data_IF_665571947525
#
_entry.id   IF_665571947525
#
_cell.length_a   1.000
_cell.length_b   1.000
_cell.length_c   1.000
_cell.angle_alpha   90.00
_cell.angle_beta   90.00
_cell.angle_gamma   90.00
#
_symmetry.space_group_name_H-M   'P 1'
#
loop_
_entity.id
_entity.type
_entity.pdbx_description
1 polymer ?
#
# COMPACT_ATOMS: atom_id res chain seq x y z
N UNK A 1 18.63 21.51 48.79
CA UNK A 1 18.19 22.55 48.05
C UNK A 1 18.58 23.88 48.69
N UNK A 2 19.54 24.50 48.22
CA UNK A 2 19.92 25.83 48.73
C UNK A 2 19.33 26.91 48.01
N UNK A 3 17.67 27.17 48.61
CA UNK A 3 16.78 28.00 48.13
C UNK A 3 17.65 29.47 47.55
N UNK A 4 17.45 30.09 46.58
CA UNK A 4 18.18 30.60 45.94
C UNK A 4 17.65 32.33 46.61
N UNK A 5 18.69 32.88 47.13
CA UNK A 5 17.70 34.25 47.99
C UNK A 5 17.86 34.81 46.88
N UNK A 6 15.90 35.55 46.72
CA UNK A 6 15.48 36.05 45.96
C UNK A 6 16.22 37.95 46.00
N UNK A 7 16.84 38.24 46.61
CA UNK A 7 17.79 39.11 46.60
C UNK A 7 19.02 39.04 45.81
N UNK A 8 19.24 38.09 46.17
CA UNK A 8 20.60 37.92 45.18
C UNK A 8 20.27 37.90 43.76
N UNK A 9 19.18 37.07 43.72
CA UNK A 9 18.83 37.04 41.84
C UNK A 9 18.48 38.68 41.17
N UNK A 10 17.82 39.42 41.91
CA UNK A 10 17.50 40.53 41.83
C UNK A 10 18.30 41.08 41.36
N UNK A 11 19.65 41.52 42.15
CA UNK A 11 21.07 41.82 41.77
C UNK A 11 22.19 41.74 41.09
N UNK A 12 21.52 40.43 40.61
CA UNK A 12 22.09 40.10 39.25
C UNK A 12 22.17 41.08 38.16
N UNK A 13 22.96 40.90 37.07
CA UNK A 13 22.57 41.39 35.65
C UNK A 13 22.23 40.33 34.91
N UNK A 14 21.58 40.93 33.74
CA UNK A 14 21.04 40.26 32.96
C UNK A 14 22.13 38.38 32.25
N UNK A 15 23.34 39.53 32.22
CA UNK A 15 24.44 38.22 31.38
C UNK A 15 24.67 37.04 32.64
N UNK A 16 24.91 37.33 34.47
CA UNK A 16 24.93 36.50 35.49
C UNK A 16 23.82 35.37 35.67
N UNK A 17 22.31 36.10 35.41
CA UNK A 17 21.39 35.49 35.18
C UNK A 17 21.29 34.46 34.35
N UNK A 18 21.69 34.58 33.08
CA UNK A 18 21.58 33.39 32.10
C UNK A 18 23.10 32.54 32.22
N UNK A 19 24.00 33.06 32.57
CA UNK A 19 25.15 32.37 33.43
C UNK A 19 24.74 31.03 34.47
N UNK A 20 23.90 31.37 34.93
CA UNK A 20 23.67 31.19 36.54
C UNK A 20 22.34 30.04 36.30
N UNK A 21 21.33 30.00 35.35
CA UNK A 21 20.49 29.65 34.14
C UNK A 21 21.43 28.18 33.87
N UNK A 22 22.70 28.81 32.74
CA UNK A 22 22.91 27.71 31.91
C UNK A 22 23.38 26.72 32.95
N UNK A 23 24.42 27.11 33.96
CA UNK A 23 25.39 26.16 34.76
C UNK A 23 24.05 25.34 35.63
N UNK A 24 23.37 25.79 36.11
CA UNK A 24 22.25 24.69 36.97
C UNK A 24 21.21 24.07 36.44
N UNK A 25 20.99 25.06 35.33
CA UNK A 25 19.70 24.04 34.47
C UNK A 25 19.74 23.87 32.98
N UNK A 26 21.24 23.89 32.31
CA UNK A 26 21.54 23.74 30.89
C UNK A 26 21.22 22.37 30.54
N UNK A 27 21.62 21.37 31.25
CA UNK A 27 21.76 19.83 31.11
C UNK A 27 19.96 19.54 31.07
N UNK A 28 19.26 20.07 32.25
CA UNK A 28 17.93 19.96 31.90
C UNK A 28 17.20 20.72 30.84
N UNK A 29 17.34 22.22 30.44
CA UNK A 29 16.97 22.69 29.15
C UNK A 29 17.14 22.27 27.85
N UNK A 30 18.66 20.86 27.92
CA UNK A 30 18.66 20.29 26.70
C UNK A 30 18.33 19.29 26.37
N UNK A 31 17.74 18.55 27.88
CA UNK A 31 16.96 17.19 27.62
C UNK A 31 15.55 17.66 27.48
N UNK A 32 14.99 18.94 27.87
CA UNK A 32 13.68 19.32 27.74
C UNK A 32 13.45 19.96 26.21
N UNK A 33 14.41 20.46 25.58
CA UNK A 33 14.07 21.20 24.08
C UNK A 33 14.31 19.45 23.32
N UNK A 34 15.32 18.24 23.63
CA UNK A 34 15.43 17.33 23.13
C UNK A 34 13.55 16.61 22.74
N UNK A 35 13.31 16.48 23.94
CA UNK A 35 11.79 16.12 24.55
C UNK A 35 10.87 16.91 22.78
N UNK A 36 10.63 18.32 23.17
CA UNK A 36 9.67 18.77 22.29
C UNK A 36 10.60 18.77 20.76
N UNK A 37 11.62 18.72 20.83
CA UNK A 37 11.91 18.34 19.64
C UNK A 37 11.41 17.06 18.90
N UNK A 38 11.30 16.27 19.60
CA UNK A 38 11.28 14.55 19.11
C UNK A 38 9.58 14.64 19.05
N UNK A 39 9.02 15.50 20.01
CA UNK A 39 7.28 15.35 19.98
C UNK A 39 6.77 16.31 18.48
N UNK A 40 7.43 17.32 18.36
CA UNK A 40 7.78 18.17 17.27
C UNK A 40 7.46 17.05 15.89
N UNK A 41 8.39 16.61 15.68
CA UNK A 41 8.76 15.19 14.70
C UNK A 41 7.83 14.33 14.89
N UNK A 42 7.25 14.07 15.42
CA UNK A 42 6.83 12.96 15.78
C UNK A 42 5.19 13.27 15.23
N UNK A 43 4.87 14.37 15.54
CA UNK A 43 3.46 14.89 15.43
C UNK A 43 3.53 15.52 14.17
N UNK A 44 4.66 16.41 13.64
CA UNK A 44 4.97 16.59 11.90
C UNK A 44 4.55 15.15 11.37
N UNK A 45 5.29 14.28 11.52
CA UNK A 45 5.20 12.96 10.46
C UNK A 45 3.90 12.61 10.65
N UNK A 46 3.43 12.17 11.69
CA UNK A 46 1.87 11.61 11.87
C UNK A 46 1.11 12.72 11.22
N UNK A 47 0.65 13.95 11.12
CA UNK A 47 -0.09 14.91 10.40
C UNK A 47 0.14 15.11 9.33
N UNK A 48 1.62 14.54 8.62
CA UNK A 48 1.94 15.18 7.38
C UNK A 48 1.78 13.57 6.33
N UNK A 49 1.38 12.36 7.12
CA UNK A 49 1.23 11.19 7.07
C UNK A 49 -0.19 11.41 5.85
N UNK A 50 -0.39 11.54 4.83
CA UNK A 50 -1.47 11.54 3.65
C UNK A 50 -1.81 10.10 3.44
N UNK A 51 -3.27 9.25 3.70
CA UNK A 51 -3.64 8.58 3.54
C UNK A 51 -3.67 8.08 1.64
N UNK A 52 -3.10 6.78 1.39
CA UNK A 52 -2.61 6.63 -0.12
C UNK A 52 -4.20 6.60 -0.51
N UNK A 53 -4.15 6.88 -2.08
CA UNK A 53 -5.28 7.49 -3.10
C UNK A 53 -5.48 6.05 -4.27
N UNK A 54 -4.46 4.76 -3.91
CA UNK A 54 -4.63 3.69 -4.30
C UNK A 54 -3.71 2.56 -3.62
N UNK A 55 -4.17 1.48 -3.26
CA UNK A 55 -3.18 0.65 -2.66
C UNK A 55 -3.02 -0.73 -3.29
N UNK A 56 -1.88 -1.11 -3.98
CA UNK A 56 -1.90 -2.05 -4.43
C UNK A 56 -1.06 -3.56 -4.34
N UNK A 57 -1.46 -4.25 -4.34
CA UNK A 57 -0.49 -5.32 -4.21
C UNK A 57 0.09 -6.42 -5.73
N UNK A 58 1.38 -6.59 -5.51
CA UNK A 58 1.82 -7.42 -6.55
C UNK A 58 2.94 -8.47 -6.52
N UNK A 59 1.63 -9.94 -6.29
CA UNK A 59 2.66 -10.89 -6.40
C UNK A 59 3.42 -11.40 -7.28
N UNK A 60 4.81 -11.75 -6.64
CA UNK A 60 5.48 -12.81 -7.65
C UNK A 60 6.02 -11.46 -8.66
N UNK A 61 6.47 -10.61 -8.28
CA UNK A 61 6.68 -9.58 -9.35
C UNK A 61 8.31 -9.74 -9.71
N UNK A 62 8.91 -10.01 -10.50
CA UNK A 62 10.13 -10.52 -11.41
C UNK A 62 10.86 -9.47 -11.02
N UNK A 63 10.83 -7.93 -11.38
CA UNK A 63 11.78 -7.02 -10.34
C UNK A 63 11.32 -5.96 -9.44
N UNK A 64 11.63 -6.14 -8.27
CA UNK A 64 10.96 -5.57 -6.90
C UNK A 64 11.35 -4.35 -6.99
N UNK A 65 12.02 -3.62 -8.09
CA UNK A 65 11.78 -2.30 -7.46
C UNK A 65 11.33 -1.29 -8.88
N UNK A 66 10.16 -1.59 -9.56
CA UNK A 66 10.16 -0.88 -10.05
C UNK A 66 9.31 0.27 -9.45
N UNK A 67 9.55 1.60 -10.31
CA UNK A 67 8.71 2.92 -9.61
C UNK A 67 7.13 2.61 -10.06
N UNK A 68 6.24 3.58 -9.11
CA UNK A 68 5.26 3.58 -9.02
C UNK A 68 4.00 4.51 -10.35
N UNK A 69 5.43 4.76 -11.17
CA UNK A 69 5.03 5.73 -12.45
C UNK A 69 4.04 5.44 -13.48
N UNK A 70 3.73 4.22 -13.58
CA UNK A 70 2.74 3.16 -14.37
C UNK A 70 1.27 3.55 -13.67
N UNK A 71 0.94 3.83 -12.22
CA UNK A 71 -0.05 4.52 -11.20
C UNK A 71 -0.40 5.76 -11.24
N UNK A 72 0.95 6.60 -11.40
CA UNK A 72 1.06 7.94 -10.96
C UNK A 72 0.24 8.60 -12.39
N UNK A 73 0.80 8.14 -13.74
CA UNK A 73 0.28 8.51 -14.84
C UNK A 73 -1.65 8.24 -15.06
N UNK A 74 -1.91 7.19 -14.00
CA UNK A 74 -3.32 6.56 -14.11
C UNK A 74 -3.72 8.31 -13.00
N UNK A 75 -3.36 8.72 -11.84
CA UNK A 75 -3.64 9.18 -10.66
C UNK A 75 -3.82 10.58 -11.58
N UNK A 76 -3.19 11.09 -12.18
CA UNK A 76 -2.94 12.97 -13.05
C UNK A 76 -3.95 12.52 -14.21
N UNK A 77 -4.34 11.62 -15.18
CA UNK A 77 -5.04 11.28 -15.69
C UNK A 77 -6.57 11.63 -15.21
N UNK A 78 -6.95 10.66 -14.45
CA UNK A 78 -8.06 10.82 -13.35
C UNK A 78 -8.20 11.79 -12.79
N UNK A 79 -7.31 12.99 -12.67
CA UNK A 79 -7.65 14.27 -11.67
C UNK A 79 -7.63 13.76 -10.62
N UNK A 80 -6.68 13.07 -9.75
CA UNK A 80 -6.30 12.55 -8.49
C UNK A 80 -4.95 13.32 -8.12
N UNK A 81 -5.22 13.43 -6.71
CA UNK A 81 -3.91 14.14 -6.46
C UNK A 81 -2.43 13.48 -6.27
N UNK A 82 -1.45 13.87 -6.93
CA UNK A 82 -0.24 12.70 -7.17
C UNK A 82 0.32 13.73 -5.87
N UNK A 83 1.31 12.32 -4.66
CA UNK A 83 1.70 13.04 -3.99
C UNK A 83 2.37 11.79 -3.77
N UNK A 84 4.06 11.87 -2.95
CA UNK A 84 4.66 10.97 -2.46
C UNK A 84 4.36 9.53 -1.68
N UNK A 85 3.64 9.12 -1.87
CA UNK A 85 2.84 7.90 -1.70
C UNK A 85 1.29 7.90 -1.41
N UNK A 86 1.11 8.61 -2.81
CA UNK A 86 -0.56 8.57 -3.12
C UNK A 86 -0.96 7.23 -3.74
N UNK A 87 0.01 6.32 -4.34
CA UNK A 87 0.19 4.91 -4.49
C UNK A 87 1.23 4.48 -3.51
N UNK A 88 0.63 2.74 -2.70
CA UNK A 88 0.88 2.06 -2.05
C UNK A 88 1.14 1.03 -2.83
N UNK A 89 2.30 0.29 -2.98
CA UNK A 89 2.75 -0.76 -3.78
C UNK A 89 3.50 -1.69 -2.66
N UNK A 90 2.77 -3.17 -3.10
CA UNK A 90 3.03 -4.23 -1.89
C UNK A 90 3.76 -5.19 -2.88
N UNK A 91 5.16 -4.80 -2.98
CA UNK A 91 5.97 -5.83 -4.18
C UNK A 91 6.80 -6.69 -3.90
N UNK A 92 7.16 -7.09 -2.24
CA UNK A 92 7.60 -8.12 -1.97
C UNK A 92 6.99 -9.75 -1.57
N UNK A 93 6.06 -9.44 -2.00
CA UNK A 93 4.99 -10.76 -1.70
C UNK A 93 5.44 -11.63 -3.09
N UNK A 94 6.30 -13.02 -2.23
CA UNK A 94 6.55 -13.87 -3.02
C UNK A 94 6.12 -14.87 -3.14
N UNK A 95 5.13 -15.72 -3.93
CA UNK A 95 4.28 -17.06 -4.11
C UNK A 95 4.90 -17.73 -4.79
N UNK A 96 5.27 -19.20 -4.69
CA UNK A 96 5.57 -20.49 -5.18
C UNK A 96 5.01 -21.66 -5.13
N UNK A 97 4.29 -22.77 -6.00
CA UNK A 97 3.53 -23.43 -5.73
C UNK A 97 4.51 -24.87 -5.84
N UNK A 98 5.40 -24.82 -6.11
CA UNK A 98 6.98 -25.88 -6.25
C UNK A 98 7.75 -25.44 -6.10
N UNK A 99 7.92 -25.91 -5.03
CA UNK A 99 9.62 -25.80 -4.00
C UNK A 99 9.63 -26.71 -3.24
N UNK A 100 11.14 -27.52 -3.67
CA UNK A 100 11.21 -28.82 -1.91
C UNK A 100 12.40 -27.89 -1.08
N UNK A 101 12.44 -27.07 -1.14
CA UNK A 101 13.43 -26.22 -0.48
C UNK A 101 13.03 -25.96 1.03
N UNK A 102 13.49 -26.23 1.81
CA UNK A 102 12.10 -25.95 3.36
C UNK A 102 12.36 -24.25 3.57
N UNK A 103 12.84 -23.34 3.43
CA UNK A 103 13.19 -22.31 3.76
C UNK A 103 12.16 -21.38 2.93
N UNK A 104 12.04 -21.76 1.78
CA UNK A 104 10.88 -21.25 0.33
C UNK A 104 9.79 -21.59 0.95
N UNK A 105 9.70 -23.04 1.31
CA UNK A 105 8.17 -23.27 1.96
C UNK A 105 8.07 -22.74 3.12
N UNK A 106 8.82 -22.62 4.14
CA UNK A 106 8.24 -21.52 5.37
C UNK A 106 7.78 -19.97 4.83
N UNK A 107 8.78 -19.20 4.20
CA UNK A 107 8.59 -18.41 3.44
C UNK A 107 7.20 -17.63 2.69
N UNK A 108 7.20 -18.73 2.21
CA UNK A 108 5.57 -18.78 1.32
C UNK A 108 4.06 -18.88 2.18
N UNK A 109 4.76 -19.71 2.99
CA UNK A 109 3.65 -19.94 4.25
C UNK A 109 3.33 -18.23 4.86
N UNK A 110 4.50 -17.66 5.19
CA UNK A 110 4.59 -15.87 5.68
C UNK A 110 4.08 -14.96 4.72
N UNK A 111 4.24 -15.35 3.81
CA UNK A 111 3.53 -14.47 2.72
C UNK A 111 2.16 -14.60 2.28
N UNK A 112 1.92 -16.00 2.33
CA UNK A 112 -0.29 -16.28 2.29
C UNK A 112 -0.30 -15.74 3.50
N UNK A 113 0.15 -15.80 4.57
CA UNK A 113 -0.29 -15.38 5.68
C UNK A 113 -0.73 -13.55 5.98
N UNK A 114 0.46 -13.15 5.59
CA UNK A 114 0.35 -11.68 5.10
C UNK A 114 -0.29 -11.31 4.07
N UNK A 115 -0.63 -12.29 3.13
CA UNK A 115 -1.41 -11.63 2.01
C UNK A 115 -3.03 -11.57 2.31
N UNK A 116 -3.57 -12.92 3.21
CA UNK A 116 -4.56 -12.85 4.01
C UNK A 116 -4.57 -11.79 4.73
N UNK A 117 -3.80 -11.46 5.62
CA UNK A 117 -3.85 -10.04 6.49
C UNK A 117 -3.87 -9.23 5.85
N UNK A 118 -3.83 -8.63 4.88
CA UNK A 118 -3.48 -7.05 4.20
C UNK A 118 -5.29 -7.37 3.49
N UNK A 119 -5.87 -8.33 2.75
CA UNK A 119 -6.87 -8.59 2.09
C UNK A 119 -7.92 -8.37 3.04
N UNK A 120 -7.80 -8.76 4.51
CA UNK A 120 -8.65 -8.78 5.25
C UNK A 120 -8.77 -7.66 6.20
N UNK A 121 -7.94 -7.08 5.94
CA UNK A 121 -7.81 -5.39 6.46
C UNK A 121 -8.79 -4.63 5.76
N UNK A 122 -9.02 -4.64 4.51
CA UNK A 122 -9.94 -3.65 3.49
C UNK A 122 -9.00 -2.61 2.64
N UNK A 123 -7.39 -2.49 3.58
CA UNK A 123 -6.87 -1.52 3.10
C UNK A 123 -6.14 -1.69 1.58
N UNK A 124 -6.58 -2.62 0.21
CA UNK A 124 -5.95 -3.08 -0.92
C UNK A 124 -7.02 -2.96 -1.89
N UNK A 125 -7.12 -2.60 -2.79
CA UNK A 125 -7.73 -2.00 -3.90
C UNK A 125 -7.51 -3.11 -5.12
N UNK A 126 -6.50 -3.55 -5.24
CA UNK A 126 -5.63 -4.34 -6.95
C UNK A 126 -5.29 -5.14 -6.22
N UNK A 127 -5.39 -6.15 -6.83
CA UNK A 127 -4.14 -7.56 -6.28
C UNK A 127 -3.42 -7.72 -7.88
N UNK A 128 -2.31 -7.45 -8.42
CA UNK A 128 -1.90 -8.33 -9.29
C UNK A 128 -1.18 -9.27 -8.99
N UNK A 129 -0.61 -10.10 -10.01
CA UNK A 129 -0.21 -11.81 -9.90
C UNK A 129 0.26 -12.29 -10.82
N UNK A 130 1.09 -13.50 -10.70
CA UNK A 130 1.14 -14.29 -11.72
C UNK A 130 1.40 -15.69 -11.43
N UNK A 131 1.16 -16.78 -12.00
CA UNK A 131 1.48 -18.58 -11.90
C UNK A 131 0.15 -18.68 -11.06
N UNK A 132 0.54 -19.81 -11.34
CA UNK A 132 -0.44 -21.30 -10.61
C UNK A 132 -1.42 -20.90 -9.40
N UNK A 133 -0.62 -20.64 -8.49
CA UNK A 133 -0.89 -20.55 -7.01
C UNK A 133 -2.05 -19.13 -7.38
N UNK A 134 -2.03 -17.98 -7.96
CA UNK A 134 -2.90 -16.52 -8.40
C UNK A 134 -4.42 -17.40 -8.79
N UNK A 135 -3.76 -18.41 -9.43
CA UNK A 135 -5.27 -18.65 -10.21
C UNK A 135 -5.82 -19.95 -9.60
N UNK A 136 -5.19 -20.88 -8.95
CA UNK A 136 -5.85 -21.91 -7.84
C UNK A 136 -6.23 -21.18 -6.32
N UNK A 137 -6.05 -19.69 -6.29
CA UNK A 137 -6.01 -19.58 -4.79
C UNK A 137 -7.23 -18.12 -4.59
N UNK A 138 -6.21 -17.29 -5.21
CA UNK A 138 -7.03 -16.12 -5.61
C UNK A 138 -8.58 -15.96 -6.36
N UNK A 139 -8.36 -16.38 -7.85
CA UNK A 139 -9.69 -16.36 -8.08
C UNK A 139 -10.77 -17.45 -7.69
N UNK A 140 -10.21 -18.68 -7.10
CA UNK A 140 -11.40 -19.67 -6.81
C UNK A 140 -11.59 -19.19 -5.06
N UNK A 141 -10.90 -18.22 -4.64
CA UNK A 141 -11.04 -18.17 -2.53
C UNK A 141 -11.96 -17.22 -2.67
N UNK A 142 -12.51 -16.39 -3.53
CA UNK A 142 -13.79 -15.75 -3.20
C UNK A 142 -12.75 -14.30 -2.71
N UNK A 143 -11.44 -14.19 -2.78
CA UNK A 143 -10.88 -12.81 -2.24
C UNK A 143 -10.74 -11.90 -3.40
N UNK A 144 -11.58 -12.15 -4.38
CA UNK A 144 -11.30 -11.24 -5.58
C UNK A 144 -12.88 -10.99 -5.78
N UNK A 145 -13.27 -9.50 -6.14
CA UNK A 145 -14.36 -9.16 -6.21
C UNK A 145 -15.23 -9.71 -8.00
N UNK A 146 -16.26 -9.76 -7.65
CA UNK A 146 -16.90 -9.93 -8.30
C UNK A 146 -17.02 -8.49 -9.91
N UNK A 147 -16.39 -8.51 -10.71
CA UNK A 147 -16.42 -7.55 -11.86
C UNK A 147 -17.56 -7.15 -12.59
N UNK A 148 -18.38 -8.39 -12.45
CA UNK A 148 -20.03 -7.64 -13.37
C UNK A 148 -20.49 -6.45 -12.30
N UNK A 149 -19.97 -6.25 -11.31
CA UNK A 149 -21.20 -5.28 -10.21
C UNK A 149 -19.80 -3.62 -10.62
N UNK A 150 -18.46 -4.10 -11.39
CA UNK A 150 -17.62 -2.63 -11.17
C UNK A 150 -17.65 -2.29 -12.49
N UNK A 151 -17.64 -3.34 -13.45
CA UNK A 151 -17.31 -3.33 -15.17
C UNK A 151 -18.92 -2.80 -16.10
N UNK A 152 -18.91 -2.17 -16.82
CA UNK A 152 -20.02 -3.00 -17.83
C UNK A 152 -19.94 -3.92 -18.50
N UNK A 153 -21.25 -5.12 -18.32
CA UNK A 153 -21.29 -6.54 -19.00
C UNK A 153 -20.42 -6.41 -20.83
N UNK A 154 -20.59 -4.68 -21.33
CA UNK A 154 -20.02 -4.72 -22.56
C UNK A 154 -18.37 -4.63 -22.83
N UNK A 155 -17.82 -4.26 -21.34
CA UNK A 155 -16.61 -4.17 -21.73
C UNK A 155 -16.07 -6.13 -21.29
N UNK A 156 -16.71 -6.66 -20.50
CA UNK A 156 -16.25 -8.04 -20.23
C UNK A 156 -16.66 -8.97 -21.27
N UNK A 157 -17.81 -8.26 -22.22
CA UNK A 157 -17.78 -9.32 -23.55
C UNK A 157 -16.91 -9.37 -24.74
N UNK A 158 -16.63 -7.47 -24.46
CA UNK A 158 -15.30 -7.28 -25.13
C UNK A 158 -13.88 -8.21 -25.29
N UNK A 159 -13.43 -8.24 -23.71
CA UNK A 159 -12.56 -9.27 -23.03
C UNK A 159 -12.44 -10.80 -22.98
N UNK A 160 -13.63 -11.19 -23.68
CA UNK A 160 -13.95 -12.63 -23.85
C UNK A 160 -13.03 -13.56 -22.97
N UNK A 161 -12.13 -14.39 -23.35
CA UNK A 161 -11.32 -15.08 -23.02
C UNK A 161 -10.38 -14.20 -21.83
N UNK A 162 -10.13 -13.63 -22.09
CA UNK A 162 -8.94 -13.19 -20.97
C UNK A 162 -9.88 -12.50 -19.68
N UNK A 163 -11.32 -12.92 -19.14
CA UNK A 163 -12.06 -12.49 -18.46
C UNK A 163 -11.74 -13.90 -17.25
N UNK A 164 -11.25 -14.05 -16.25
CA UNK A 164 -11.26 -15.43 -15.48
C UNK A 164 -12.40 -15.39 -14.46
N UNK A 165 -12.59 -16.71 -13.90
CA UNK A 165 -14.09 -16.80 -13.36
C UNK A 165 -14.18 -17.37 -12.38
N UNK A 166 -14.32 -16.78 -11.19
CA UNK A 166 -14.08 -18.02 -9.75
C UNK A 166 -14.98 -19.22 -10.18
N UNK A 167 -14.63 -20.42 -9.21
CA UNK A 167 -15.58 -21.30 -8.68
C UNK A 167 -17.21 -21.34 -8.32
N UNK A 168 -17.81 -21.96 -8.84
CA UNK A 168 -18.80 -21.98 -8.65
C UNK A 168 -18.80 -22.87 -7.26
N UNK A 169 -19.80 -22.11 -6.56
CA UNK A 169 -20.13 -23.23 -5.15
C UNK A 169 -21.32 -23.51 -4.99
N UNK A 170 -21.69 -24.53 -3.79
CA UNK A 170 -23.01 -24.43 -3.48
C UNK A 170 -24.28 -23.47 -3.16
N UNK A 171 -23.35 -22.18 -2.88
CA UNK A 171 -24.22 -21.14 -2.47
C UNK A 171 -23.73 -19.80 -3.30
N UNK A 172 -22.84 -20.04 -4.06
CA UNK A 172 -22.51 -18.71 -4.99
C UNK A 172 -22.34 -19.07 -6.71
N UNK A 173 -22.73 -18.84 -7.41
CA UNK A 173 -22.31 -19.13 -8.60
C UNK A 173 -21.08 -18.80 -9.28
N UNK A 174 -20.59 -18.80 -10.21
CA UNK A 174 -19.32 -18.46 -11.10
C UNK A 174 -19.44 -17.01 -11.08
N UNK A 175 -18.37 -16.21 -11.10
CA UNK A 175 -18.58 -15.01 -11.44
C UNK A 175 -17.22 -14.44 -11.79
N UNK A 176 -17.63 -13.29 -12.84
CA UNK A 176 -15.60 -12.92 -13.34
C UNK A 176 -15.30 -12.28 -12.49
N UNK A 177 -13.87 -12.62 -12.17
CA UNK A 177 -13.02 -12.10 -10.63
C UNK A 177 -12.13 -11.46 -11.12
N UNK A 178 -11.36 -11.92 -12.35
CA UNK A 178 -9.73 -11.44 -12.39
C UNK A 178 -9.86 -11.25 -13.72
N UNK A 179 -8.73 -10.52 -14.68
CA UNK A 179 -8.36 -10.56 -15.95
C UNK A 179 -7.05 -10.69 -16.44
N UNK A 180 -7.13 -11.73 -17.58
CA UNK A 180 -5.53 -11.70 -17.84
C UNK A 180 -4.92 -10.56 -18.90
N UNK A 181 -3.62 -9.82 -18.70
CA UNK A 181 -3.31 -8.39 -19.14
C UNK A 181 -2.00 -9.36 -20.15
N UNK A 182 -2.40 -10.36 -20.27
CA UNK A 182 -0.93 -10.82 -21.44
C UNK A 182 -1.09 -10.32 -22.68
N UNK A 183 -1.74 -9.49 -23.33
CA UNK A 183 -1.21 -8.72 -24.35
C UNK A 183 -1.89 -7.07 -24.32
N UNK A 184 -1.64 -6.60 -22.70
CA UNK A 184 -2.63 -5.87 -22.13
C UNK A 184 -1.32 -4.61 -22.65
N UNK A 185 -1.80 -3.28 -23.37
CA UNK A 185 -0.75 -2.39 -23.48
C UNK A 185 0.29 -1.70 -22.33
N UNK A 186 -0.95 -1.29 -21.57
CA UNK A 186 -0.55 -0.47 -20.42
C UNK A 186 1.03 -1.63 -19.62
N UNK A 187 0.32 -2.92 -19.50
CA UNK A 187 1.28 -4.06 -18.72
C UNK A 187 2.65 -3.91 -19.27
N UNK A 188 2.77 -4.03 -21.03
CA UNK A 188 3.65 -4.15 -21.67
C UNK A 188 4.24 -3.15 -20.98
N UNK A 189 3.59 -1.93 -21.32
CA UNK A 189 4.84 -0.49 -21.07
C UNK A 189 5.23 -0.22 -19.94
N UNK A 190 4.23 -0.72 -18.62
CA UNK A 190 4.76 -0.45 -17.46
C UNK A 190 5.75 -1.29 -17.23
N UNK A 191 6.34 -2.63 -17.34
CA UNK A 191 7.28 -3.59 -17.69
C UNK A 191 7.11 -4.04 -16.10
N UNK A 192 6.44 -3.94 -15.73
CA UNK A 192 5.91 -5.02 -13.89
C UNK A 192 6.10 -6.41 -13.89
N UNK A 193 5.22 -6.64 -15.32
CA UNK A 193 5.24 -8.62 -15.83
C UNK A 193 5.45 -8.28 -17.23
N UNK A 194 5.35 -9.81 -17.67
CA UNK A 194 5.81 -10.13 -19.01
C UNK A 194 3.94 -10.64 -19.40
N UNK A 195 3.81 -11.20 -18.39
CA UNK A 195 2.26 -11.79 -18.43
C UNK A 195 1.47 -12.16 -16.27
N UNK A 196 0.31 -11.10 -16.43
CA UNK A 196 -0.22 -11.03 -15.34
C UNK A 196 -1.43 -11.55 -15.19
N UNK A 197 -2.43 -11.69 -14.18
CA UNK A 197 -3.33 -11.52 -13.84
C UNK A 197 -3.96 -10.14 -12.37
N UNK A 198 -4.98 -9.66 -12.90
CA UNK A 198 -5.34 -8.40 -11.92
C UNK A 198 -6.87 -8.81 -12.06
N UNK A 199 -6.93 -8.70 -10.20
CA UNK A 199 -8.64 -8.47 -9.77
C UNK A 199 -8.21 -7.19 -8.56
N UNK A 200 -9.73 -7.31 -8.37
CA UNK A 200 -10.09 -5.96 -7.35
C UNK A 200 -10.08 -6.85 -5.97
N UNK A 201 -9.68 -6.62 -4.69
CA UNK A 201 -9.75 -6.85 -3.45
C UNK A 201 -11.15 -7.08 -3.48
N UNK A 202 -11.88 -8.18 -2.83
CA UNK A 202 -13.39 -7.83 -2.41
C UNK A 202 -13.30 -7.31 -0.88
N UNK A 203 -12.14 -6.93 -0.49
CA UNK A 203 -12.97 -6.04 0.70
C UNK A 203 -12.34 -4.66 0.75
N UNK A 204 -12.09 -4.07 -0.64
CA UNK A 204 -11.59 -2.67 -0.84
C UNK A 204 -12.71 -1.51 -0.24
N UNK A 205 -12.00 -0.72 0.06
CA UNK A 205 -13.72 0.16 0.49
C UNK A 205 -13.40 1.63 -0.32
N UNK A 206 -12.15 1.38 -1.80
CA UNK A 206 -12.16 2.28 -2.66
C UNK A 206 -12.32 1.86 -3.91
N UNK A 207 -13.67 1.15 -3.93
CA UNK A 207 -13.98 0.16 -5.47
C UNK A 207 -14.20 1.05 -6.17
N UNK A 208 -14.46 2.37 -6.07
CA UNK A 208 -14.12 3.69 -7.28
C UNK A 208 -12.89 3.99 -8.47
N UNK A 209 -11.87 3.90 -7.00
CA UNK A 209 -10.74 3.91 -8.22
C UNK A 209 -9.89 3.00 -8.70
N UNK A 210 -10.68 1.51 -8.10
CA UNK A 210 -9.66 0.04 -8.71
C UNK A 210 -10.60 0.21 -10.09
N UNK A 211 -12.26 0.42 -10.52
CA UNK A 211 -12.87 0.47 -11.27
C UNK A 211 -12.10 1.95 -12.35
N UNK A 212 -11.88 2.56 -11.65
CA UNK A 212 -11.56 3.48 -12.96
C UNK A 212 -10.01 3.10 -13.42
N UNK A 213 -9.63 2.51 -12.56
CA UNK A 213 -8.41 2.07 -12.84
C UNK A 213 -7.84 0.84 -13.92
N UNK A 214 -9.06 0.15 -13.56
CA UNK A 214 -9.23 -1.03 -14.87
C UNK A 214 -9.46 -0.39 -15.99
N UNK A 215 -10.33 0.67 -15.49
CA UNK A 215 -10.70 0.82 -17.65
C UNK A 215 -9.76 1.92 -17.43
N UNK A 216 -8.84 2.64 -17.19
CA UNK A 216 -7.73 3.02 -18.12
C UNK A 216 -6.95 1.80 -18.32
N UNK A 217 -6.56 0.90 -17.47
CA UNK A 217 -5.69 0.17 -18.37
C UNK A 217 -6.24 -0.77 -19.35
N UNK A 218 -6.92 -0.79 -19.63
CA UNK A 218 -8.62 -1.67 -20.61
C UNK A 218 -8.52 -0.99 -21.45
N UNK A 219 -8.29 0.74 -21.67
CA UNK A 219 -8.27 1.42 -22.61
C UNK A 219 -9.90 1.63 -23.23
N UNK A 220 -11.05 1.77 -22.12
CA UNK A 220 -11.59 1.95 -22.09
C UNK A 220 -12.46 3.41 -21.93
#
# INVERSE_FOLDING_TARGET
MDGMNMEKWKAMTPHEKREHIWEYYGRAIIVVLIIIASLAWFLYEGLSKRDPQMSVIMLNMPNGNMGQSGFEGFLQEYGYEVYPGAVQMVSYLGIYTESTNPDVIYKNYENVQTLHAMLSAGDKDLVFGTGQWYEETLIHSGALMDLSKVLPESVLETLGDAVMYSEATEEEPSYPCAIDLRDNAWLKQSGYYTQCYVGVAASTDNVKIATEFLTYILGQ
#
